data_IF_355403563182
#
_entry.id   IF_355403563182
#
_cell.length_a   1.000
_cell.length_b   1.000
_cell.length_c   1.000
_cell.angle_alpha   90.00
_cell.angle_beta   90.00
_cell.angle_gamma   90.00
#
_symmetry.space_group_name_H-M   'P 1'
#
loop_
_entity.id
_entity.type
_entity.pdbx_description
1 polymer ?
#
# COMPACT_ATOMS: atom_id res chain seq x y z
N UNK A 1 6.92 -3.65 -24.30
CA UNK A 1 6.57 -3.30 -22.69
C UNK A 1 5.98 -2.08 -22.94
N UNK A 2 4.65 -1.89 -22.66
CA UNK A 2 3.86 -0.48 -22.37
C UNK A 2 3.87 -0.42 -20.70
N UNK A 3 4.18 0.67 -20.16
CA UNK A 3 4.42 1.48 -18.90
C UNK A 3 2.85 1.47 -19.09
N UNK A 4 2.14 1.12 -18.22
CA UNK A 4 1.14 1.61 -17.83
C UNK A 4 0.94 2.58 -17.23
N UNK A 5 0.83 3.81 -17.52
CA UNK A 5 0.87 4.87 -17.48
C UNK A 5 -0.13 5.12 -15.76
N UNK A 6 0.40 5.82 -14.16
CA UNK A 6 -0.66 5.95 -13.69
C UNK A 6 -2.12 6.26 -13.83
N UNK A 7 -3.37 5.69 -13.45
CA UNK A 7 -4.06 6.84 -13.75
C UNK A 7 -4.77 7.86 -13.00
N UNK A 8 -5.47 8.88 -12.90
CA UNK A 8 -5.66 9.78 -12.58
C UNK A 8 -6.66 9.12 -11.13
N UNK A 9 -7.25 8.20 -11.30
CA UNK A 9 -7.46 7.38 -9.83
C UNK A 9 -6.39 6.63 -8.91
N UNK A 10 -5.72 6.38 -9.79
CA UNK A 10 -4.30 5.94 -9.15
C UNK A 10 -3.16 6.60 -8.18
N UNK A 11 -3.20 8.27 -8.51
CA UNK A 11 -2.75 9.34 -7.97
C UNK A 11 -3.68 9.95 -6.78
N UNK A 12 -5.10 9.46 -6.47
CA UNK A 12 -5.95 10.11 -5.60
C UNK A 12 -5.48 8.96 -4.45
N UNK A 13 -5.34 7.47 -4.99
CA UNK A 13 -5.10 6.57 -3.91
C UNK A 13 -3.95 6.75 -3.09
N UNK A 14 -2.95 7.34 -3.47
CA UNK A 14 -1.66 7.68 -2.67
C UNK A 14 -1.25 8.93 -2.30
N UNK A 15 -1.23 9.15 -1.11
CA UNK A 15 -1.50 10.81 -0.59
C UNK A 15 0.40 10.90 -0.77
N UNK A 16 0.54 12.31 -0.69
CA UNK A 16 1.85 12.65 -0.16
C UNK A 16 2.85 12.95 -1.54
N UNK A 17 3.76 13.26 -1.21
CA UNK A 17 4.66 13.03 -2.60
C UNK A 17 4.64 11.63 -2.76
N UNK A 18 4.21 11.01 -4.66
CA UNK A 18 4.40 10.35 -5.11
C UNK A 18 4.94 10.24 -6.41
N UNK A 19 5.86 9.35 -6.99
CA UNK A 19 6.93 9.59 -8.11
C UNK A 19 6.50 7.70 -8.70
N UNK A 20 6.40 8.00 -9.73
CA UNK A 20 6.70 6.98 -10.86
C UNK A 20 7.59 6.22 -11.17
N UNK A 21 8.21 4.98 -10.96
CA UNK A 21 9.58 3.96 -10.92
C UNK A 21 9.85 3.10 -11.86
N UNK A 22 10.61 3.79 -13.05
CA UNK A 22 10.75 3.17 -14.32
C UNK A 22 12.30 2.13 -13.75
N UNK A 23 12.27 0.96 -14.43
CA UNK A 23 13.08 0.14 -14.59
C UNK A 23 14.85 0.63 -14.27
N UNK A 24 14.84 1.73 -14.92
CA UNK A 24 15.87 2.08 -15.18
C UNK A 24 16.59 3.08 -14.07
N UNK A 25 15.80 3.35 -13.15
CA UNK A 25 16.16 4.23 -11.95
C UNK A 25 17.01 3.95 -11.23
N UNK A 26 17.82 4.43 -10.32
CA UNK A 26 18.80 4.13 -9.56
C UNK A 26 17.62 4.36 -8.00
N UNK A 27 18.23 3.54 -7.03
CA UNK A 27 17.73 4.06 -5.68
C UNK A 27 17.66 5.26 -4.92
N UNK A 28 18.51 5.55 -5.94
CA UNK A 28 18.73 7.18 -5.03
C UNK A 28 18.11 8.04 -6.02
N UNK A 29 17.79 8.05 -7.42
CA UNK A 29 16.79 8.70 -8.26
C UNK A 29 15.47 8.95 -7.62
N UNK A 30 15.26 7.24 -7.53
CA UNK A 30 14.04 7.17 -6.37
C UNK A 30 13.48 7.76 -5.07
N UNK A 31 14.57 7.88 -4.37
CA UNK A 31 14.61 8.24 -3.56
C UNK A 31 14.40 10.22 -3.27
N UNK A 32 15.40 10.55 -4.20
CA UNK A 32 15.29 11.79 -4.61
C UNK A 32 14.08 12.25 -5.51
N UNK A 33 13.35 11.67 -6.19
CA UNK A 33 12.17 12.10 -6.77
C UNK A 33 10.63 12.22 -5.33
N UNK A 34 11.32 11.38 -4.19
CA UNK A 34 10.04 11.73 -3.19
C UNK A 34 10.58 12.18 -1.96
N UNK A 35 11.57 12.97 -1.68
CA UNK A 35 12.48 13.56 -0.79
C UNK A 35 12.70 13.02 0.12
N UNK A 36 13.18 11.56 -0.25
CA UNK A 36 13.68 10.80 1.23
C UNK A 36 15.11 10.31 0.73
N UNK A 37 15.63 10.62 -0.28
CA UNK A 37 17.25 10.42 -0.36
C UNK A 37 17.93 11.13 1.08
N UNK A 38 17.97 10.44 2.38
CA UNK A 38 18.61 10.66 3.53
C UNK A 38 18.91 9.55 4.06
N UNK A 39 19.71 9.38 5.04
CA UNK A 39 19.99 8.50 6.05
C UNK A 39 19.50 8.84 7.25
N UNK A 40 18.81 8.03 8.19
CA UNK A 40 17.98 7.95 9.55
C UNK A 40 19.34 7.82 10.52
N UNK A 41 19.53 9.12 10.51
CA UNK A 41 20.44 9.12 12.07
C UNK A 41 19.96 8.82 13.98
N UNK A 42 20.48 7.99 14.66
CA UNK A 42 19.92 7.84 15.84
C UNK A 42 20.72 8.74 17.24
N UNK A 43 20.11 9.41 17.64
CA UNK A 43 20.57 10.00 18.61
C UNK A 43 19.72 9.65 20.16
N UNK A 44 21.02 9.71 20.93
CA UNK A 44 19.92 9.18 22.20
C UNK A 44 19.64 10.56 22.85
N UNK A 45 18.26 10.35 23.75
CA UNK A 45 17.57 11.58 24.41
C UNK A 45 18.52 12.08 25.59
N UNK A 46 18.61 13.30 25.80
CA UNK A 46 19.24 13.63 26.58
C UNK A 46 18.43 15.06 27.26
N UNK A 47 18.43 14.85 28.67
CA UNK A 47 17.81 16.46 29.15
C UNK A 47 18.43 16.74 30.35
N UNK A 48 18.65 17.59 30.78
CA UNK A 48 19.51 18.55 31.73
C UNK A 48 20.98 18.10 31.78
N UNK A 49 21.63 17.54 30.34
CA UNK A 49 22.84 17.42 30.44
C UNK A 49 23.52 15.68 31.02
N UNK A 50 22.00 14.99 30.94
CA UNK A 50 22.11 13.45 31.63
C UNK A 50 21.62 12.24 29.84
N UNK A 51 22.20 11.98 29.79
CA UNK A 51 21.95 10.94 28.38
C UNK A 51 21.06 9.43 28.86
N UNK A 52 20.00 9.82 28.04
CA UNK A 52 19.21 8.22 28.55
C UNK A 52 19.38 7.82 27.07
N UNK A 53 20.18 6.36 27.07
CA UNK A 53 20.21 5.57 26.03
C UNK A 53 18.73 4.47 25.57
N UNK A 54 18.31 4.39 26.37
CA UNK A 54 17.25 3.71 26.09
C UNK A 54 15.83 4.36 25.31
N UNK A 55 15.96 5.38 25.30
CA UNK A 55 15.38 6.38 23.91
C UNK A 55 16.01 6.79 22.96
N UNK A 56 15.81 6.82 21.75
CA UNK A 56 16.47 7.55 20.87
C UNK A 56 15.54 8.09 19.90
N UNK A 57 16.11 9.52 19.61
CA UNK A 57 15.63 10.35 18.56
C UNK A 57 16.37 10.01 17.04
N UNK A 58 15.15 9.94 16.13
CA UNK A 58 15.58 9.85 14.68
C UNK A 58 15.45 10.76 14.16
N UNK A 59 16.63 11.29 13.25
CA UNK A 59 17.02 12.23 13.01
C UNK A 59 17.05 12.28 10.66
N UNK A 60 16.84 13.18 10.32
CA UNK A 60 17.24 13.10 8.86
C UNK A 60 18.39 13.69 8.74
N UNK A 61 19.25 12.88 7.71
CA UNK A 61 21.02 13.61 7.86
C UNK A 61 21.28 14.42 7.05
N UNK A 62 20.02 14.86 6.14
CA UNK A 62 20.11 16.13 5.50
C UNK A 62 19.56 17.14 5.89
N UNK A 63 18.63 17.55 6.90
CA UNK A 63 18.83 18.62 7.09
C UNK A 63 18.50 18.76 9.20
N UNK A 64 18.64 17.58 9.70
CA UNK A 64 18.65 17.44 10.89
C UNK A 64 17.25 17.48 11.45
N UNK A 65 16.29 17.49 10.49
CA UNK A 65 14.56 17.46 10.84
C UNK A 65 14.19 15.60 11.56
N UNK A 66 13.55 16.41 12.88
CA UNK A 66 12.88 15.09 13.63
C UNK A 66 12.14 14.29 12.79
N UNK A 67 12.63 12.97 12.85
CA UNK A 67 11.16 11.84 12.17
C UNK A 67 10.59 11.38 13.82
N UNK A 68 11.18 10.91 14.29
CA UNK A 68 10.25 10.44 15.56
C UNK A 68 11.29 10.22 16.74
N UNK A 69 10.66 9.55 17.50
CA UNK A 69 11.24 9.50 19.29
C UNK A 69 10.72 7.64 19.48
N UNK A 70 11.91 6.97 19.96
CA UNK A 70 11.64 5.60 19.61
C UNK A 70 12.24 4.68 21.08
N UNK A 71 12.10 3.67 21.26
CA UNK A 71 12.92 3.11 22.16
C UNK A 71 14.33 2.65 21.43
N UNK A 72 15.16 2.84 22.06
CA UNK A 72 16.53 1.98 21.87
C UNK A 72 16.56 0.62 20.84
N UNK A 73 15.43 -0.68 21.04
CA UNK A 73 15.44 -1.38 20.96
C UNK A 73 14.94 -1.82 19.51
N UNK A 74 14.38 -0.63 19.36
CA UNK A 74 13.63 -0.55 17.03
C UNK A 74 14.83 -0.36 16.57
N UNK A 75 14.36 -1.60 15.47
CA UNK A 75 15.75 -1.27 14.33
C UNK A 75 14.77 -0.40 13.37
N UNK A 76 15.81 0.47 12.74
CA UNK A 76 15.40 1.78 11.41
C UNK A 76 15.95 0.62 10.39
N UNK A 77 15.21 0.87 9.62
CA UNK A 77 15.84 0.23 8.13
C UNK A 77 15.68 1.53 7.46
N UNK A 78 17.11 1.51 6.60
CA UNK A 78 17.38 2.72 6.26
C UNK A 78 16.05 2.75 4.38
N UNK A 79 16.05 4.33 4.54
CA UNK A 79 15.49 4.28 2.98
C UNK A 79 15.66 3.58 1.66
N UNK A 80 17.11 3.48 1.46
CA UNK A 80 18.01 2.90 0.54
C UNK A 80 17.65 1.45 0.92
N UNK A 81 18.01 0.92 2.18
CA UNK A 81 17.67 -1.07 2.47
C UNK A 81 16.23 -1.36 1.53
N UNK A 82 15.57 -0.18 2.55
CA UNK A 82 14.21 -0.86 1.91
C UNK A 82 13.33 -0.62 0.43
N UNK A 83 14.01 0.26 -0.48
CA UNK A 83 13.84 -0.35 -1.56
C UNK A 83 14.85 -1.04 -2.24
N UNK A 84 16.22 -1.61 -1.56
CA UNK A 84 16.28 -2.75 -2.12
C UNK A 84 16.11 -4.36 -1.56
N UNK A 85 15.07 -4.57 -0.43
CA UNK A 85 14.64 -5.18 -0.03
C UNK A 85 12.75 -5.19 -0.96
N UNK A 86 12.37 -4.00 -1.16
CA UNK A 86 11.28 -4.75 -2.20
C UNK A 86 11.73 -4.79 -3.90
N UNK A 87 12.93 -4.45 -4.15
CA UNK A 87 13.52 -4.97 -6.11
C UNK A 87 13.84 -6.89 -5.33
N UNK A 88 14.54 -6.88 -4.25
CA UNK A 88 14.97 -8.50 -4.66
C UNK A 88 13.65 -9.47 -4.39
N UNK A 89 12.71 -8.55 -3.70
CA UNK A 89 11.27 -9.45 -3.69
C UNK A 89 10.37 -9.19 -5.28
N UNK A 90 10.88 -8.08 -5.66
CA UNK A 90 10.40 -8.21 -7.53
C UNK A 90 11.13 -8.95 -8.17
N UNK A 91 12.51 -9.23 -7.54
CA UNK A 91 13.32 -10.45 -8.53
C UNK A 91 12.75 -12.00 -8.40
N UNK A 92 12.78 -12.20 -6.46
CA UNK A 92 12.12 -13.31 -6.27
C UNK A 92 10.75 -13.47 -6.95
N UNK A 93 9.84 -12.83 -7.35
CA UNK A 93 8.44 -13.13 -8.12
C UNK A 93 8.97 -13.51 -9.49
N UNK A 94 9.91 -14.16 -9.89
CA UNK A 94 10.06 -14.16 -11.18
C UNK A 94 9.49 -12.87 -12.01
N UNK A 95 9.67 -12.00 -11.81
CA UNK A 95 9.30 -10.36 -12.45
C UNK A 95 7.91 -10.34 -12.57
N UNK A 96 6.74 -11.30 -11.87
CA UNK A 96 5.52 -10.85 -11.87
C UNK A 96 5.03 -9.83 -11.01
N UNK A 97 5.57 -9.17 -10.02
CA UNK A 97 5.47 -7.89 -9.62
C UNK A 97 6.79 -7.08 -9.79
N UNK A 98 6.71 -5.42 -9.72
CA UNK A 98 7.53 -4.88 -10.56
C UNK A 98 7.29 -3.73 -9.61
N UNK A 99 8.07 -2.59 -8.92
CA UNK A 99 7.94 -1.70 -8.50
C UNK A 99 7.50 -0.46 -9.39
N UNK A 100 5.82 -0.17 -9.16
CA UNK A 100 5.84 0.89 -10.10
C UNK A 100 5.49 2.38 -9.54
N UNK A 101 5.25 2.32 -8.06
CA UNK A 101 5.68 3.73 -7.38
C UNK A 101 6.11 3.90 -5.94
N UNK A 102 6.55 4.89 -5.92
CA UNK A 102 6.84 5.21 -4.58
C UNK A 102 6.20 6.71 -4.06
N UNK A 103 6.04 6.38 -2.43
CA UNK A 103 5.69 7.68 -2.26
C UNK A 103 6.24 7.90 -0.71
N UNK A 104 5.99 9.40 -0.55
CA UNK A 104 6.38 9.66 1.04
C UNK A 104 5.12 10.61 1.69
N UNK A 105 5.02 10.70 2.79
CA UNK A 105 4.71 12.30 3.43
C UNK A 105 5.22 12.35 4.82
N UNK A 106 4.71 13.16 5.23
CA UNK A 106 5.05 13.78 6.62
C UNK A 106 6.31 14.24 6.66
N UNK A 107 7.48 14.72 5.92
CA UNK A 107 8.28 14.93 5.38
C UNK A 107 9.41 13.80 5.23
N UNK A 108 8.71 12.35 4.60
CA UNK A 108 9.48 11.14 4.93
C UNK A 108 9.27 10.39 6.27
N UNK A 109 8.55 11.04 7.14
CA UNK A 109 7.90 10.05 7.91
C UNK A 109 7.72 8.57 7.66
N UNK A 110 6.96 8.90 6.90
CA UNK A 110 6.55 8.03 6.11
C UNK A 110 6.59 7.72 4.59
N UNK A 111 7.55 6.59 4.43
CA UNK A 111 7.53 6.00 3.05
C UNK A 111 7.34 4.51 2.36
N UNK A 112 6.51 4.72 1.60
CA UNK A 112 5.98 3.76 1.13
C UNK A 112 6.29 3.06 -0.30
N UNK A 113 6.32 1.92 -0.77
CA UNK A 113 6.56 1.30 -2.43
C UNK A 113 5.24 0.74 -2.78
N UNK A 114 4.73 0.65 -3.72
CA UNK A 114 3.25 0.04 -4.42
C UNK A 114 4.12 -1.12 -5.98
N UNK A 115 3.50 -1.46 -6.08
CA UNK A 115 3.44 -2.50 -7.35
C UNK A 115 1.75 -2.58 -8.00
N UNK A 116 1.80 -2.55 -9.27
CA UNK A 116 0.07 -2.90 -9.53
C UNK A 116 0.23 -4.20 -10.04
N UNK A 117 -0.88 -5.15 -9.68
CA UNK A 117 -1.39 -6.24 -9.73
C UNK A 117 -1.46 -6.91 -10.63
N UNK A 118 -0.92 -6.33 -12.04
CA UNK A 118 -1.69 -6.43 -13.36
C UNK A 118 -2.21 -7.51 -13.70
N UNK A 119 -1.74 -8.95 -13.62
CA UNK A 119 -1.77 -10.34 -13.48
C UNK A 119 -3.10 -10.96 -12.86
N UNK A 120 -3.38 -10.35 -12.01
CA UNK A 120 -4.76 -10.90 -11.33
C UNK A 120 -5.99 -10.23 -12.06
N UNK A 121 -6.08 -9.25 -12.76
CA UNK A 121 -6.82 -8.66 -13.50
C UNK A 121 -7.51 -9.21 -15.00
N UNK A 122 -6.57 -9.82 -15.34
CA UNK A 122 -7.34 -11.05 -16.48
C UNK A 122 -8.92 -11.81 -16.53
N UNK A 123 -10.21 -10.57 -15.80
CA UNK A 123 -10.83 -10.98 -15.95
C UNK A 123 -11.92 -9.67 -16.42
N UNK A 124 -12.58 -10.13 -17.72
CA UNK A 124 -13.57 -9.45 -18.63
C UNK A 124 -14.59 -8.92 -18.16
N UNK A 125 -14.22 -8.02 -16.89
CA UNK A 125 -15.29 -6.89 -16.80
C UNK A 125 -15.16 -5.57 -17.35
N UNK A 126 -14.43 -5.67 -18.69
CA UNK A 126 -14.62 -4.37 -19.57
C UNK A 126 -15.88 -4.64 -20.14
N UNK A 127 -16.87 -5.74 -20.37
CA UNK A 127 -18.16 -5.84 -20.45
C UNK A 127 -19.28 -4.86 -19.48
N UNK A 128 -19.00 -4.48 -18.72
CA UNK A 128 -19.86 -3.52 -17.56
C UNK A 128 -19.16 -2.41 -17.43
N UNK A 129 -17.91 -2.08 -17.73
CA UNK A 129 -17.44 -0.68 -17.64
C UNK A 129 -16.34 -0.98 -16.19
N UNK A 130 -16.60 -1.83 -15.45
CA UNK A 130 -15.90 -1.99 -13.95
C UNK A 130 -14.87 -2.79 -14.01
N UNK A 131 -14.26 -1.57 -13.54
CA UNK A 131 -12.46 -1.60 -13.72
C UNK A 131 -11.89 -1.79 -11.91
N UNK A 132 -11.34 -2.48 -12.02
CA UNK A 132 -10.71 -2.93 -10.29
C UNK A 132 -9.33 -3.05 -10.28
N UNK A 133 -8.63 -1.91 -9.61
CA UNK A 133 -7.15 -1.92 -9.76
C UNK A 133 -6.79 -2.80 -8.37
N UNK A 134 -5.37 -3.93 -8.50
CA UNK A 134 -5.43 -3.84 -7.63
C UNK A 134 -3.74 -3.79 -7.06
N UNK A 135 -3.25 -3.26 -6.03
CA UNK A 135 -2.12 -3.07 -5.29
C UNK A 135 -1.25 -3.68 -4.34
N UNK A 136 -0.47 -3.95 -4.62
CA UNK A 136 0.39 -4.92 -3.32
C UNK A 136 1.27 -3.27 -2.36
N UNK A 137 1.37 -2.80 -1.31
CA UNK A 137 1.66 -1.56 -0.58
C UNK A 137 2.44 -2.28 0.16
N UNK A 138 3.60 -1.80 0.04
CA UNK A 138 4.79 -1.61 1.66
C UNK A 138 4.81 -0.33 1.62
N UNK A 139 4.93 -0.11 2.91
CA UNK A 139 4.81 1.02 3.83
C UNK A 139 6.06 0.35 5.11
N UNK A 140 6.67 1.56 5.53
CA UNK A 140 7.31 2.03 6.87
C UNK A 140 7.48 3.02 7.28
N UNK A 141 7.12 3.23 9.14
CA UNK A 141 7.24 4.43 9.15
C UNK A 141 8.32 5.21 10.34
N UNK A 142 8.72 5.93 9.71
CA UNK A 142 9.78 6.34 10.62
C UNK A 142 9.17 7.36 11.74
N UNK A 143 7.70 8.21 11.68
CA UNK A 143 7.39 8.97 12.72
C UNK A 143 6.60 8.72 13.24
N UNK A 144 6.45 7.47 13.58
CA UNK A 144 5.33 6.84 14.81
C UNK A 144 5.83 5.63 15.00
N UNK A 145 5.30 4.82 15.60
CA UNK A 145 5.45 3.56 16.77
C UNK A 145 4.64 2.24 16.10
N UNK A 146 4.35 2.80 14.80
CA UNK A 146 4.33 1.35 13.95
C UNK A 146 5.06 1.01 12.80
N UNK A 147 4.40 -0.41 13.20
CA UNK A 147 4.82 -1.33 12.46
C UNK A 147 4.93 -1.14 10.97
N UNK A 148 6.17 -1.71 10.02
CA UNK A 148 6.19 -1.94 8.39
C UNK A 148 4.78 -2.75 8.23
N UNK A 149 4.34 -2.11 7.19
CA UNK A 149 2.94 -2.93 7.10
C UNK A 149 3.36 -3.57 5.77
N UNK A 150 2.42 -4.88 5.33
CA UNK A 150 2.69 -5.24 3.59
C UNK A 150 0.58 -5.34 3.88
N UNK A 151 0.42 -4.75 2.26
CA UNK A 151 -1.24 -4.36 2.09
C UNK A 151 -1.05 -4.43 1.15
N UNK A 152 -2.60 -5.43 0.35
CA UNK A 152 -3.29 -5.50 -0.81
C UNK A 152 -4.11 -4.82 -1.06
N UNK A 153 -4.54 -3.72 -1.79
CA UNK A 153 -5.54 -2.78 -1.80
C UNK A 153 -5.91 -3.04 -3.32
N UNK A 154 -7.50 -3.06 -2.65
CA UNK A 154 -8.31 -3.50 -4.18
C UNK A 154 -9.52 -2.07 -3.80
N UNK A 155 -9.26 -1.90 -5.57
CA UNK A 155 -9.45 -0.43 -5.84
C UNK A 155 -10.54 -0.51 -6.95
N UNK A 156 -11.77 0.10 -6.64
CA UNK A 156 -12.74 0.16 -8.12
C UNK A 156 -13.21 1.06 -8.21
N UNK A 157 -13.46 1.41 -9.57
CA UNK A 157 -13.82 2.31 -10.55
C UNK A 157 -15.61 2.95 -10.25
N UNK A 158 -16.16 3.55 -9.23
CA UNK A 158 -17.19 3.25 -9.02
C UNK A 158 -18.12 4.41 -10.04
N UNK A 159 -17.46 5.27 -11.01
CA UNK A 159 -18.15 6.01 -11.46
C UNK A 159 -17.11 6.58 -12.94
N UNK A 160 -17.58 6.52 -14.13
CA UNK A 160 -16.54 7.34 -15.51
C UNK A 160 -15.79 8.44 -14.60
N UNK A 161 -16.00 9.54 -14.28
CA UNK A 161 -15.84 10.51 -13.60
C UNK A 161 -14.26 10.12 -12.54
N UNK A 162 -14.34 9.02 -12.01
CA UNK A 162 -12.73 8.86 -11.44
C UNK A 162 -12.60 8.37 -10.24
N UNK A 163 -14.46 8.45 -9.93
CA UNK A 163 -14.22 8.09 -8.01
C UNK A 163 -14.11 6.67 -7.98
N UNK A 164 -13.11 6.21 -7.27
CA UNK A 164 -13.02 5.13 -7.06
C UNK A 164 -13.53 4.78 -5.49
N UNK A 165 -13.39 3.74 -5.27
CA UNK A 165 -14.05 3.15 -3.46
C UNK A 165 -12.57 2.17 -3.48
N UNK A 166 -11.95 1.90 -2.31
CA UNK A 166 -11.49 0.62 -1.88
C UNK A 166 -12.06 -0.20 -1.06
N UNK A 167 -12.36 -1.36 -1.54
CA UNK A 167 -12.94 -2.67 -1.53
C UNK A 167 -13.00 -3.28 -0.13
N UNK A 168 -11.55 -3.69 -0.33
CA UNK A 168 -10.70 -4.79 0.42
C UNK A 168 -9.06 -3.78 0.91
N UNK A 169 -8.94 -4.40 2.25
CA UNK A 169 -7.35 -4.27 2.92
C UNK A 169 -7.34 -5.49 3.44
N UNK A 170 -6.31 -6.16 3.04
CA UNK A 170 -5.07 -7.20 3.81
C UNK A 170 -4.32 -7.10 3.87
N UNK A 171 -3.99 -6.83 4.93
CA UNK A 171 -2.52 -6.38 5.99
C UNK A 171 -1.42 -7.33 6.43
N UNK A 172 -0.25 -7.78 7.01
CA UNK A 172 0.42 -8.40 7.85
C UNK A 172 0.97 -6.70 8.51
N UNK A 173 1.53 -6.77 9.58
CA UNK A 173 2.59 -5.98 10.38
C UNK A 173 3.47 -6.70 10.60
N UNK A 174 4.62 -6.37 10.73
CA UNK A 174 6.28 -6.92 10.46
C UNK A 174 6.90 -6.46 11.97
N UNK A 175 7.82 -7.45 12.44
CA UNK A 175 7.86 -6.50 14.25
C UNK A 175 9.27 -5.60 13.76
N UNK A 176 9.64 -4.51 14.13
CA UNK A 176 10.91 -3.78 14.24
C UNK A 176 11.60 -4.14 14.50
N UNK A 177 12.11 -5.63 15.23
CA UNK A 177 13.10 -6.10 16.22
C UNK A 177 13.85 -6.65 15.25
N UNK A 178 13.35 -7.35 14.18
CA UNK A 178 13.92 -8.36 13.34
C UNK A 178 13.63 -7.42 11.46
N UNK A 179 14.87 -7.93 11.11
CA UNK A 179 14.55 -7.37 9.28
C UNK A 179 13.98 -8.64 8.84
N UNK A 180 12.97 -7.80 7.92
CA UNK A 180 12.19 -8.18 7.26
C UNK A 180 12.55 -9.35 6.36
N UNK A 181 12.25 -10.42 5.72
CA UNK A 181 12.78 -11.15 4.65
C UNK A 181 11.38 -11.47 3.76
N UNK A 182 12.05 -12.26 2.94
CA UNK A 182 10.97 -12.26 1.45
C UNK A 182 10.00 -13.53 2.26
N UNK A 183 10.53 -14.18 3.31
CA UNK A 183 9.20 -15.69 3.58
C UNK A 183 8.25 -14.57 4.43
N UNK A 184 8.36 -14.01 5.23
CA UNK A 184 7.79 -12.81 5.92
C UNK A 184 6.83 -12.29 4.66
N UNK A 185 6.97 -11.68 4.00
CA UNK A 185 6.14 -11.13 2.94
C UNK A 185 5.16 -12.39 1.84
N UNK A 186 5.75 -13.27 1.15
CA UNK A 186 5.24 -14.45 0.66
C UNK A 186 3.95 -14.84 0.72
N UNK A 187 3.70 -15.45 2.31
CA UNK A 187 2.60 -15.64 2.41
C UNK A 187 1.31 -14.39 2.26
N UNK A 188 1.72 -13.22 2.73
CA UNK A 188 0.99 -12.29 2.60
C UNK A 188 0.47 -12.21 1.11
N UNK A 189 1.25 -12.03 0.36
CA UNK A 189 1.40 -11.71 -1.12
C UNK A 189 0.10 -13.12 -1.71
N UNK A 190 0.80 -14.31 -1.68
CA UNK A 190 -0.46 -15.51 -1.77
C UNK A 190 -1.84 -15.39 -1.65
N UNK A 191 -2.01 -15.02 -0.34
CA UNK A 191 -3.10 -14.85 0.20
C UNK A 191 -3.79 -13.61 -0.25
N UNK A 192 -3.48 -12.95 -0.68
CA UNK A 192 -3.98 -11.72 -1.79
C UNK A 192 -4.15 -11.71 -3.58
N UNK A 193 -3.25 -12.75 -3.71
CA UNK A 193 -3.57 -13.13 -5.00
C UNK A 193 -4.45 -14.11 -4.73
N UNK A 194 -4.87 -14.92 -3.99
CA UNK A 194 -6.06 -15.93 -4.13
C UNK A 194 -7.43 -15.19 -3.82
N UNK A 195 -7.19 -14.02 -2.86
CA UNK A 195 -8.27 -13.51 -2.53
C UNK A 195 -9.17 -12.98 -3.54
N UNK A 196 -7.94 -11.86 -4.69
CA UNK A 196 -7.97 -11.15 -5.41
C UNK A 196 -9.04 -12.84 -6.69
N UNK A 197 -8.30 -13.02 -6.97
CA UNK A 197 -8.93 -14.18 -7.87
C UNK A 197 -10.76 -14.93 -6.85
N UNK A 198 -10.70 -14.89 -5.90
CA UNK A 198 -12.07 -15.19 -5.33
C UNK A 198 -13.12 -14.12 -5.41
N UNK A 199 -12.72 -13.13 -5.41
CA UNK A 199 -13.44 -11.48 -6.04
C UNK A 199 -13.93 -11.82 -6.99
N UNK A 200 -12.76 -11.45 -8.11
CA UNK A 200 -13.13 -11.99 -9.47
C UNK A 200 -14.28 -12.87 -10.36
N UNK A 201 -13.79 -14.25 -9.25
CA UNK A 201 -15.01 -15.50 -9.26
C UNK A 201 -16.36 -14.96 -9.16
N UNK A 202 -16.36 -14.12 -8.01
CA UNK A 202 -17.78 -13.78 -7.19
C UNK A 202 -17.83 -13.10 -8.61
N UNK A 203 -17.76 -11.63 -8.30
CA UNK A 203 -17.85 -10.81 -9.74
C UNK A 203 -18.77 -11.34 -11.46
N UNK A 204 -17.75 -12.20 -11.58
CA UNK A 204 -17.84 -13.12 -12.93
C UNK A 204 -19.56 -13.79 -12.87
N UNK A 205 -19.72 -14.37 -11.61
CA UNK A 205 -21.00 -14.57 -11.12
C UNK A 205 -21.71 -14.20 -11.18
N UNK A 206 -22.00 -12.89 -10.23
CA UNK A 206 -22.78 -11.96 -10.72
C UNK A 206 -23.38 -11.14 -12.20
N UNK A 207 -22.14 -10.87 -13.32
CA UNK A 207 -22.38 -10.83 -14.17
C UNK A 207 -23.23 -11.46 -15.35
N UNK A 208 -22.76 -12.36 -14.85
CA UNK A 208 -23.66 -13.86 -15.82
C UNK A 208 -24.46 -14.43 -14.92
N UNK A 209 -25.34 -13.93 -13.94
CA UNK A 209 -26.72 -14.27 -13.05
C UNK A 209 -27.75 -13.35 -13.88
N UNK A 210 -28.35 -13.73 -14.85
CA UNK A 210 -29.81 -13.03 -15.04
C UNK A 210 -30.30 -13.42 -13.59
N UNK A 211 -31.30 -12.19 -13.68
CA UNK A 211 -32.05 -11.72 -12.52
C UNK A 211 -33.18 -11.04 -13.33
N UNK A 212 -34.55 -11.52 -12.97
CA UNK A 212 -35.75 -11.98 -13.12
C UNK A 212 -35.97 -9.63 -12.42
N UNK A 213 -36.39 -8.49 -13.57
CA UNK A 213 -36.31 -7.42 -13.00
C UNK A 213 -37.29 -7.34 -11.68
N UNK A 214 -38.58 -8.47 -11.40
CA UNK A 214 -39.17 -7.99 -10.72
C UNK A 214 -38.34 -8.87 -8.81
N UNK A 215 -37.74 -9.93 -9.10
CA UNK A 215 -36.64 -10.09 -7.83
C UNK A 215 -35.75 -9.58 -7.74
N UNK A 216 -35.01 -8.36 -8.82
CA UNK A 216 -34.15 -7.28 -8.27
C UNK A 216 -35.17 -5.82 -7.57
N UNK A 217 -36.03 -5.90 -8.08
CA UNK A 217 -37.06 -4.76 -7.16
C UNK A 217 -37.26 -5.24 -5.40
N UNK A 218 -37.41 -6.45 -5.66
CA UNK A 218 -38.30 -7.25 -4.37
C UNK A 218 -37.02 -7.09 -3.45
N UNK A 219 -35.36 -7.01 -3.80
CA UNK A 219 -34.15 -7.45 -3.60
C UNK A 219 -33.26 -5.68 -2.55
N UNK A 220 -34.33 -5.01 -3.59
CA UNK A 220 -33.51 -3.36 -3.22
C UNK A 220 -34.52 -2.78 -2.48
N UNK A 221 -36.07 -3.25 -2.47
CA UNK A 221 -36.93 -2.51 -1.52
C UNK A 221 -36.32 -3.28 -0.63
N UNK A 222 -36.71 -4.36 0.09
CA UNK A 222 -36.07 -5.26 1.28
C UNK A 222 -34.64 -4.76 1.88
N UNK A 223 -34.05 -4.19 0.82
CA UNK A 223 -32.66 -3.37 1.81
C UNK A 223 -32.97 -1.84 2.09
N UNK A 224 -33.67 -1.58 1.70
CA UNK A 224 -34.84 0.12 1.73
C UNK A 224 -35.11 -0.11 3.11
N UNK A 225 -36.20 -1.37 2.72
CA UNK A 225 -36.68 -1.37 4.50
C UNK A 225 -35.90 -1.82 5.91
N UNK A 226 -35.18 -2.75 5.40
CA UNK A 226 -33.91 -2.92 6.83
C UNK A 226 -32.81 -2.14 6.88
N UNK A 227 -32.71 -0.90 6.32
CA UNK A 227 -31.83 0.28 6.70
C UNK A 227 -33.03 1.32 7.53
N UNK A 228 -34.33 1.42 7.04
CA UNK A 228 -35.14 2.42 8.25
C UNK A 228 -35.42 1.92 9.14
N UNK A 229 -35.28 0.32 9.17
CA UNK A 229 -35.75 0.10 10.52
C UNK A 229 -34.50 0.04 11.75
N UNK A 230 -33.58 0.12 11.24
CA UNK A 230 -32.04 0.19 12.00
C UNK A 230 -31.53 1.54 12.46
N UNK A 231 -32.46 2.42 11.71
CA UNK A 231 -32.45 4.05 11.50
C UNK A 231 -33.35 4.36 12.92
N UNK A 232 -34.30 3.54 13.32
CA UNK A 232 -35.54 3.95 14.41
C UNK A 232 -35.04 3.04 15.56
N UNK A 233 -33.96 2.42 15.83
CA UNK A 233 -33.39 1.94 16.90
C UNK A 233 -32.75 2.67 17.47
#
# INVERSE_FOLDING_TARGET
>A
MTTSKLTKSDQKLFRGTAAEVHSFMSNEDILKSIGCNFDVTRVPHTYKGQTFNEVQHWHRSDNDGLLGTFGSRRKCIQPEVFVDYFRNFCDASNKEISLDLVGSFDAGKTFYMASKLTQIQNNNFDKVGDKTDSWLVVTDYYGESRAPKVMVLFNELVCTNGMTRQIKEKHAAFNHLREMTFDDVAPVLESAVRESQAYADMKNRFINTEIKLQRAKDAVQKFFDDERLEQLR
#
